data_IF_013292209469
#
_entry.id   IF_013292209469
#
_cell.length_a   1.000
_cell.length_b   1.000
_cell.length_c   1.000
_cell.angle_alpha   90.00
_cell.angle_beta   90.00
_cell.angle_gamma   90.00
#
_symmetry.space_group_name_H-M   'P 1'
#
loop_
_entity.id
_entity.type
_entity.pdbx_description
1 polymer ?
#
# COMPACT_ATOMS: atom_id res chain seq x y z
N UNK A 1 -9.43 23.58 3.01
CA UNK A 1 -9.37 23.50 4.54
C UNK A 1 -7.64 23.37 4.69
N UNK A 2 -7.26 23.98 5.53
CA UNK A 2 -6.07 23.44 6.51
C UNK A 2 -5.80 22.63 7.45
N UNK A 3 -4.51 21.89 7.66
CA UNK A 3 -4.64 21.54 8.71
C UNK A 3 -3.53 21.32 9.11
N UNK A 4 -2.79 21.01 10.51
CA UNK A 4 -1.51 21.68 11.62
C UNK A 4 -0.73 20.39 11.32
N UNK A 5 0.43 20.29 11.03
CA UNK A 5 1.84 19.14 10.94
C UNK A 5 1.55 18.33 12.24
N UNK A 6 0.34 18.54 13.42
CA UNK A 6 0.52 17.68 14.26
C UNK A 6 -0.31 16.89 13.35
N UNK A 7 -1.53 17.24 12.92
CA UNK A 7 -2.54 16.20 12.52
C UNK A 7 -1.92 15.57 11.39
N UNK A 8 -1.07 15.94 10.22
CA UNK A 8 -0.30 15.16 9.16
C UNK A 8 0.25 14.23 10.33
N UNK A 9 1.05 14.31 11.42
CA UNK A 9 1.93 13.72 12.31
C UNK A 9 0.62 12.21 12.56
N UNK A 10 -0.53 12.46 12.61
CA UNK A 10 -1.44 11.55 13.16
C UNK A 10 -1.68 10.20 12.73
N UNK A 11 -1.13 10.21 10.69
CA UNK A 11 -1.06 9.35 9.89
C UNK A 11 0.56 9.10 9.78
N UNK A 12 0.47 7.46 9.97
CA UNK A 12 1.82 6.60 10.21
C UNK A 12 1.99 6.67 8.57
N UNK A 13 2.83 6.85 7.94
CA UNK A 13 2.92 6.33 6.81
C UNK A 13 4.39 5.72 6.79
N UNK A 14 4.38 4.42 6.36
CA UNK A 14 6.11 3.83 5.73
C UNK A 14 6.65 3.59 4.75
N UNK A 15 7.27 2.88 4.15
CA UNK A 15 8.33 2.28 3.19
C UNK A 15 8.22 1.32 3.65
N UNK A 16 7.56 0.32 2.41
CA UNK A 16 7.48 -1.07 2.19
C UNK A 16 8.21 -1.88 1.24
N UNK A 17 8.33 -2.94 1.15
CA UNK A 17 8.48 -3.50 -0.34
C UNK A 17 7.64 -4.81 -0.64
N UNK A 18 6.51 -4.85 -1.47
CA UNK A 18 6.06 -6.12 -1.60
C UNK A 18 6.90 -7.27 -1.88
N UNK A 19 6.59 -8.41 -1.23
CA UNK A 19 6.97 -9.51 -1.52
C UNK A 19 6.31 -10.14 -2.12
N UNK A 20 4.64 -10.56 -1.97
CA UNK A 20 3.95 -11.73 -2.98
C UNK A 20 2.46 -10.06 -3.24
N UNK A 21 1.97 -10.88 -4.51
CA UNK A 21 0.68 -10.38 -5.38
C UNK A 21 0.39 -11.14 -5.73
N UNK A 22 -1.05 -11.34 -5.62
CA UNK A 22 -2.30 -11.65 -6.38
C UNK A 22 -3.07 -11.56 -6.60
N UNK A 23 -4.32 -12.10 -7.38
CA UNK A 23 -5.40 -11.67 -8.01
C UNK A 23 -6.20 -11.94 -6.59
N UNK A 24 -6.85 -11.05 -6.29
CA UNK A 24 -8.38 -11.00 -5.62
C UNK A 24 -9.78 -11.31 -6.19
N UNK A 25 -10.16 -12.45 -6.41
CA UNK A 25 -11.01 -12.77 -7.03
C UNK A 25 -12.59 -12.25 -6.33
N UNK A 26 -12.62 -12.61 -4.71
CA UNK A 26 -13.16 -12.50 -3.85
C UNK A 26 -13.75 -11.07 -4.14
N UNK A 27 -13.32 -10.02 -4.11
CA UNK A 27 -13.44 -8.59 -4.52
C UNK A 27 -14.87 -8.64 -5.16
N UNK A 28 -15.16 -6.91 -4.87
CA UNK A 28 -16.29 -6.61 -5.62
C UNK A 28 -15.62 -5.80 -6.88
N UNK A 29 -14.59 -5.22 -6.70
CA UNK A 29 -13.96 -4.72 -7.93
C UNK A 29 -12.55 -5.18 -8.24
N UNK A 30 -12.01 -5.14 -9.78
CA UNK A 30 -10.98 -6.05 -9.70
C UNK A 30 -10.08 -5.06 -9.11
N UNK A 31 -8.98 -6.23 -7.97
CA UNK A 31 -7.91 -6.00 -6.92
C UNK A 31 -6.87 -6.55 -6.97
N UNK A 32 -5.90 -6.88 -6.47
CA UNK A 32 -4.87 -7.36 -6.35
C UNK A 32 -4.38 -7.67 -4.50
N UNK A 33 -4.38 -8.52 -4.24
CA UNK A 33 -3.65 -9.29 -2.62
C UNK A 33 -2.36 -8.94 -2.45
N UNK A 34 -1.66 -8.36 -1.70
CA UNK A 34 -0.45 -7.79 -1.39
C UNK A 34 -0.24 -8.29 -0.21
N UNK A 35 1.19 -8.47 -0.26
CA UNK A 35 1.65 -8.94 0.90
C UNK A 35 3.34 -7.93 1.07
N UNK A 36 3.27 -6.95 1.97
CA UNK A 36 4.27 -6.00 2.14
C UNK A 36 5.37 -6.02 3.00
N UNK A 37 6.39 -5.74 3.16
CA UNK A 37 7.48 -5.91 4.20
C UNK A 37 7.73 -4.24 4.51
N UNK A 38 7.76 -4.47 5.83
CA UNK A 38 7.90 -2.79 6.57
C UNK A 38 9.10 -2.37 7.37
N UNK A 39 9.54 -4.76 7.49
CA UNK A 39 10.85 -3.77 8.16
C UNK A 39 10.74 -5.00 9.33
N UNK A 40 11.57 -4.42 10.48
CA UNK A 40 11.67 -5.64 11.78
C UNK A 40 10.57 -5.15 12.49
N UNK A 41 10.48 -3.69 12.83
CA UNK A 41 9.36 -2.91 13.68
C UNK A 41 7.97 -3.49 13.55
N UNK A 42 7.47 -3.49 11.78
CA UNK A 42 6.62 -3.39 12.02
C UNK A 42 5.97 -4.78 11.37
N UNK A 43 6.90 -5.24 10.47
CA UNK A 43 6.48 -6.75 9.87
C UNK A 43 6.23 -6.87 8.29
N UNK A 44 5.50 -7.72 8.29
CA UNK A 44 4.78 -7.65 7.24
C UNK A 44 3.49 -7.85 6.92
N UNK A 45 2.84 -7.28 6.38
CA UNK A 45 1.19 -6.54 6.66
C UNK A 45 0.45 -6.91 5.09
N UNK A 46 -0.65 -6.97 5.00
CA UNK A 46 -1.79 -7.82 3.89
C UNK A 46 -1.83 -6.01 3.73
N UNK A 47 -2.43 -5.97 2.21
CA UNK A 47 -3.10 -4.79 1.46
C UNK A 47 -3.96 -5.44 0.31
N UNK A 48 -5.10 -5.22 0.02
CA UNK A 48 -5.89 -4.91 -0.79
C UNK A 48 -5.94 -3.87 -1.59
N UNK A 49 -5.61 -4.14 -2.92
CA UNK A 49 -5.34 -2.56 -3.77
C UNK A 49 -6.14 -2.90 -5.07
N UNK A 50 -6.62 -1.98 -5.49
CA UNK A 50 -7.67 -2.23 -6.93
C UNK A 50 -6.38 -1.26 -8.26
N UNK A 51 -5.68 -2.01 -8.18
CA UNK A 51 -4.39 -1.80 -9.04
C UNK A 51 -3.97 -2.23 -10.25
N UNK A 52 -4.96 -2.93 -10.85
CA UNK A 52 -5.32 -3.86 -11.73
C UNK A 52 -4.81 -3.53 -13.19
N UNK A 53 -5.19 -2.28 -13.42
CA UNK A 53 -5.01 -1.34 -14.99
C UNK A 53 -3.46 -1.10 -15.10
N UNK A 54 -2.26 -0.61 -14.15
CA UNK A 54 -1.05 -0.54 -14.60
C UNK A 54 -0.45 -1.31 -13.99
N UNK A 55 -0.70 -2.55 -13.64
CA UNK A 55 0.12 -3.36 -12.78
C UNK A 55 0.20 -4.99 -12.80
N UNK A 56 0.84 -5.71 -12.92
CA UNK A 56 0.23 -7.29 -12.91
C UNK A 56 1.66 -7.86 -11.81
N UNK A 57 0.52 -9.07 -11.37
CA UNK A 57 1.78 -9.15 -10.02
C UNK A 57 2.67 -9.71 -10.16
N UNK A 58 3.19 -10.02 -11.49
CA UNK A 58 5.00 -10.54 -11.14
C UNK A 58 5.47 -9.19 -11.24
N UNK A 59 4.82 -7.62 -11.97
CA UNK A 59 5.86 -6.82 -12.19
C UNK A 59 5.83 -6.22 -10.61
N UNK A 60 5.03 -6.23 -9.64
CA UNK A 60 4.78 -5.60 -8.51
C UNK A 60 5.53 -6.12 -7.42
N UNK A 61 6.17 -7.97 -7.22
CA UNK A 61 7.20 -8.40 -6.64
C UNK A 61 8.44 -7.49 -6.56
N UNK A 62 8.79 -7.32 -5.30
CA UNK A 62 10.57 -6.47 -4.90
C UNK A 62 10.09 -5.21 -5.45
N UNK A 63 8.55 -4.35 -5.42
CA UNK A 63 8.67 -2.61 -5.23
C UNK A 63 8.29 -2.10 -4.35
N UNK A 64 8.76 -0.84 -4.32
CA UNK A 64 8.64 -0.09 -3.27
C UNK A 64 7.68 0.76 -2.87
N UNK A 65 6.83 0.80 -1.99
CA UNK A 65 5.64 1.50 -1.81
C UNK A 65 5.38 2.24 -0.62
N UNK A 66 4.47 3.02 -0.31
CA UNK A 66 4.28 3.69 0.78
C UNK A 66 2.75 3.19 1.17
N UNK A 67 2.29 2.86 2.57
CA UNK A 67 1.71 2.93 2.84
C UNK A 67 1.33 3.25 4.36
N UNK A 68 -0.33 3.36 4.80
CA UNK A 68 -0.54 3.82 5.86
C UNK A 68 -0.71 2.90 6.71
N UNK A 69 0.06 2.56 8.18
CA UNK A 69 -0.09 1.34 8.85
C UNK A 69 -0.45 1.37 9.99
N UNK A 70 -1.72 2.48 10.17
CA UNK A 70 -2.24 2.85 11.35
C UNK A 70 -4.14 2.69 11.22
N UNK A 71 -4.05 2.52 10.37
CA UNK A 71 -5.41 2.27 9.89
C UNK A 71 -6.18 1.18 10.84
N UNK A 72 -7.41 0.87 11.53
CA UNK A 72 -7.74 -0.39 11.88
C UNK A 72 -8.27 -1.22 10.61
N UNK A 73 -7.39 -2.71 10.31
CA UNK A 73 -7.82 -3.65 9.25
C UNK A 73 -9.24 -3.40 8.91
N UNK A 74 -9.04 -3.66 7.71
CA UNK A 74 -10.50 -3.66 6.87
C UNK A 74 -10.97 -4.96 6.27
N UNK A 75 -12.43 -5.75 6.48
CA UNK A 75 -12.48 -7.13 5.74
C UNK A 75 -13.13 -6.56 4.82
N UNK A 76 -12.31 -7.59 3.59
CA UNK A 76 -12.98 -7.82 2.23
C UNK A 76 -12.84 -9.31 1.85
N UNK A 77 -14.44 -9.52 2.17
CA UNK A 77 -14.55 -10.58 2.22
C UNK A 77 -14.17 -11.61 3.03
N UNK A 78 -13.28 -13.03 2.46
CA UNK A 78 -12.36 -13.69 3.42
C UNK A 78 -10.95 -12.93 3.58
N UNK A 79 -10.46 -11.88 3.44
CA UNK A 79 -9.02 -10.99 3.40
C UNK A 79 -9.38 -10.02 4.54
N UNK A 80 -7.89 -9.57 5.00
CA UNK A 80 -8.44 -8.89 6.26
C UNK A 80 -7.03 -8.02 5.35
N UNK A 81 -7.41 -6.89 5.36
CA UNK A 81 -6.27 -5.78 4.05
C UNK A 81 -6.46 -4.81 5.72
N UNK A 82 -4.82 -4.93 6.31
CA UNK A 82 -4.24 -4.54 7.39
C UNK A 82 -3.96 -3.03 7.23
N UNK A 83 -3.36 -2.33 6.07
CA UNK A 83 -2.42 -1.53 5.50
C UNK A 83 -3.24 -0.55 4.22
N UNK A 84 -3.20 0.94 3.92
CA UNK A 84 -3.58 1.16 3.14
C UNK A 84 -2.27 1.73 1.74
N UNK A 85 -2.29 0.68 0.85
CA UNK A 85 -1.10 0.88 -0.15
C UNK A 85 -1.67 2.94 -0.42
N UNK A 86 -0.66 3.63 -0.86
CA UNK A 86 -0.86 4.63 -1.20
C UNK A 86 -0.74 5.09 -2.98
N UNK A 87 -1.35 5.88 -3.83
CA UNK A 87 -1.54 5.76 -4.41
C UNK A 87 -2.02 7.02 -5.52
N UNK A 88 -2.09 7.69 -6.48
CA UNK A 88 -2.09 8.78 -6.96
C UNK A 88 -3.26 8.13 -8.28
N UNK A 89 -4.66 9.04 -8.71
CA UNK A 89 -4.70 8.92 -10.05
C UNK A 89 -4.19 9.20 -11.35
N UNK A 90 -4.59 8.47 -11.77
CA UNK A 90 -3.86 8.65 -13.39
C UNK A 90 -5.10 9.72 -13.85
N UNK A 91 -4.86 9.93 -15.79
CA UNK A 91 -5.92 10.75 -15.98
C UNK A 91 -7.30 10.05 -16.51
N UNK A 92 -7.46 9.06 -16.05
CA UNK A 92 -8.36 8.42 -16.20
C UNK A 92 -9.15 7.69 -14.89
N UNK A 93 -8.48 8.12 -13.70
CA UNK A 93 -8.68 7.56 -12.37
C UNK A 93 -8.05 6.45 -12.18
N UNK A 94 -7.03 5.94 -12.85
CA UNK A 94 -6.97 4.47 -12.25
C UNK A 94 -5.23 4.58 -11.07
N UNK A 95 -5.07 3.89 -10.40
CA UNK A 95 -4.21 4.01 -9.18
C UNK A 95 -2.89 3.80 -9.87
N UNK A 96 -2.10 4.64 -9.48
CA UNK A 96 -0.40 5.00 -9.78
C UNK A 96 -0.01 4.56 -8.46
N UNK A 97 0.74 4.25 -7.82
CA UNK A 97 1.07 3.34 -6.51
C UNK A 97 2.71 4.52 -6.62
N UNK A 98 3.17 4.80 -5.11
CA UNK A 98 3.58 6.18 -4.79
C UNK A 98 4.76 5.43 -4.40
N UNK A 99 6.19 5.79 -4.33
CA UNK A 99 7.67 4.91 -4.05
C UNK A 99 8.32 6.56 -3.59
N UNK A 100 9.79 5.42 -3.56
CA UNK A 100 10.83 6.18 -3.31
C UNK A 100 11.27 6.76 -4.75
N UNK A 101 12.14 7.83 -4.70
CA UNK A 101 13.02 7.63 -5.89
C UNK A 101 14.21 6.75 -6.38
N UNK A 102 14.25 6.42 -5.46
CA UNK A 102 15.97 5.07 -4.65
C UNK A 102 15.29 4.00 -3.69
N UNK A 103 16.17 3.12 -4.02
CA UNK A 103 15.59 2.05 -2.61
C UNK A 103 16.11 2.72 -1.59
N UNK A 104 15.44 2.34 -0.46
CA UNK A 104 16.06 2.81 0.81
C UNK A 104 15.17 2.17 1.80
N UNK A 105 15.93 1.79 2.93
CA UNK A 105 15.20 0.56 3.71
C UNK A 105 14.05 0.87 4.36
N UNK A 106 13.57 -0.47 4.81
CA UNK A 106 12.25 -0.44 4.52
C UNK A 106 12.15 0.05 6.20
N UNK A 107 10.38 0.63 6.41
CA UNK A 107 10.54 1.09 7.81
C UNK A 107 10.26 2.33 7.79
N UNK A 108 10.90 3.23 7.10
CA UNK A 108 11.00 4.38 7.51
C UNK A 108 10.36 5.33 7.21
N UNK A 109 9.47 6.14 8.04
CA UNK A 109 8.38 7.00 8.66
C UNK A 109 8.48 8.16 7.36
N UNK A 110 7.24 8.47 6.59
CA UNK A 110 7.25 9.37 5.78
C UNK A 110 6.56 11.04 6.49
N UNK A 111 7.56 11.94 6.02
CA UNK A 111 7.37 12.83 6.47
C UNK A 111 7.91 14.16 5.73
#
# INVERSE_FOLDING_TARGET
>A
MTISFDDFMKVDIRLGRIVTAEPFPQARKPALRLTIDFGDEIGVRKSSAQITRHYTPEALVGRQVLAVVNFPPRQIGPFMSEVLTLGVPDADGEVVLIGPGHDVPLGGRMF
#
